data_IF_204792250446
#
_entry.id   IF_204792250446
#
_cell.length_a   1.000
_cell.length_b   1.000
_cell.length_c   1.000
_cell.angle_alpha   90.00
_cell.angle_beta   90.00
_cell.angle_gamma   90.00
#
_symmetry.space_group_name_H-M   'P 1'
#
loop_
_entity.id
_entity.type
_entity.pdbx_description
1 polymer ?
#
# COMPACT_ATOMS: atom_id res chain seq x y z
N UNK A 1 4.27 1.88 8.38
CA UNK A 1 3.56 0.92 9.05
C UNK A 1 3.47 1.33 10.50
N UNK A 2 4.74 1.58 11.32
CA UNK A 2 4.58 1.76 12.42
C UNK A 2 3.66 2.93 12.88
N UNK A 3 4.14 4.07 12.35
CA UNK A 3 2.89 5.20 12.64
C UNK A 3 1.43 4.63 12.38
N UNK A 4 1.32 3.88 11.17
CA UNK A 4 0.01 3.97 11.13
C UNK A 4 -0.89 3.16 12.57
N UNK A 5 -0.44 1.87 13.00
CA UNK A 5 -0.79 0.97 13.85
C UNK A 5 -0.73 1.92 15.23
N UNK A 6 0.27 2.63 15.51
CA UNK A 6 0.34 3.40 16.41
C UNK A 6 -0.84 4.56 16.88
N UNK A 7 -0.98 5.25 15.29
CA UNK A 7 -2.08 6.50 15.39
C UNK A 7 -3.41 5.63 15.76
N UNK A 8 -3.62 4.59 15.08
CA UNK A 8 -4.48 3.56 15.34
C UNK A 8 -5.03 2.71 16.47
N UNK A 9 -4.13 3.33 17.20
CA UNK A 9 -4.32 2.75 19.12
C UNK A 9 -3.69 1.60 19.06
N UNK A 10 -2.92 0.77 18.26
CA UNK A 10 -2.78 -0.71 18.74
C UNK A 10 -1.09 -0.22 19.57
N UNK A 11 -0.85 -1.08 20.66
CA UNK A 11 -0.29 -1.37 21.35
C UNK A 11 0.83 -2.49 21.50
N UNK A 12 1.88 -2.42 22.14
CA UNK A 12 3.26 -3.28 22.18
C UNK A 12 3.68 -2.86 23.73
N UNK A 13 3.88 -4.05 24.34
CA UNK A 13 4.83 -3.73 25.82
C UNK A 13 6.08 -2.73 25.29
N UNK A 14 6.95 -2.62 24.19
CA UNK A 14 7.58 -1.93 23.64
C UNK A 14 7.29 -2.20 22.30
N UNK A 15 7.69 -1.05 21.73
CA UNK A 15 7.31 -0.46 20.52
C UNK A 15 8.55 -0.84 19.15
N UNK A 16 9.72 -1.09 20.14
CA UNK A 16 10.76 -1.87 19.33
C UNK A 16 10.82 -3.33 19.07
N UNK A 17 9.85 -3.89 19.69
CA UNK A 17 9.48 -5.36 19.74
C UNK A 17 8.69 -5.56 18.41
N UNK A 18 8.05 -4.16 17.92
CA UNK A 18 6.78 -4.63 16.91
C UNK A 18 7.91 -5.45 15.53
N UNK A 19 7.18 -6.60 15.17
CA UNK A 19 7.39 -7.24 14.31
C UNK A 19 6.73 -7.62 13.10
N UNK A 20 7.00 -8.31 12.04
CA UNK A 20 6.19 -8.52 11.16
C UNK A 20 4.98 -8.90 10.68
N UNK A 21 4.43 -9.75 11.70
CA UNK A 21 3.14 -10.10 12.52
C UNK A 21 2.10 -9.59 12.94
N UNK A 22 2.42 -8.29 13.47
CA UNK A 22 2.12 -7.40 14.00
C UNK A 22 2.00 -5.95 12.76
N UNK A 23 2.16 -5.66 11.41
CA UNK A 23 2.24 -5.14 10.68
C UNK A 23 1.35 -5.47 9.48
N UNK A 24 1.20 -6.96 9.51
CA UNK A 24 0.21 -8.21 8.87
C UNK A 24 -1.27 -7.95 9.19
N UNK A 25 -1.86 -6.60 10.15
CA UNK A 25 -3.13 -6.68 11.06
C UNK A 25 -3.54 -5.54 9.86
N UNK A 26 -2.28 -4.68 9.40
CA UNK A 26 -3.03 -3.99 8.51
C UNK A 26 -3.74 -4.26 7.22
N UNK A 27 -3.71 -5.72 6.66
CA UNK A 27 -4.12 -6.16 5.95
C UNK A 27 -5.50 -6.14 5.67
N UNK A 28 -6.12 -5.98 6.86
CA UNK A 28 -7.96 -6.14 7.44
C UNK A 28 -8.20 -4.50 6.99
N UNK A 29 -7.42 -3.81 7.35
CA UNK A 29 -8.42 -2.67 7.00
C UNK A 29 -7.71 -1.76 5.65
N UNK A 30 -6.29 -2.14 5.62
CA UNK A 30 -5.75 -1.57 4.31
C UNK A 30 -6.13 -2.47 2.98
N UNK A 31 -6.71 -3.79 2.78
CA UNK A 31 -6.32 -4.77 2.01
C UNK A 31 -5.31 -4.88 1.41
N UNK A 32 -4.56 -4.54 1.59
CA UNK A 32 -2.36 -4.76 1.30
C UNK A 32 -2.41 -5.64 0.20
N UNK A 33 -3.09 -7.15 0.73
CA UNK A 33 -2.69 -8.53 -0.15
C UNK A 33 -3.40 -8.76 -1.53
N UNK A 34 -4.20 -7.50 -1.79
CA UNK A 34 -5.20 -7.78 -3.31
C UNK A 34 -4.67 -6.25 -4.31
N UNK A 35 -3.77 -5.93 -3.91
CA UNK A 35 -3.36 -4.49 -4.40
C UNK A 35 -2.03 -5.50 -5.41
N UNK A 36 -2.05 -5.21 -6.81
CA UNK A 36 -1.15 -5.23 -7.86
C UNK A 36 -0.51 -4.52 -8.51
N UNK A 37 0.80 -4.15 -8.79
CA UNK A 37 1.56 -3.08 -9.39
C UNK A 37 2.42 -3.60 -10.68
N UNK A 38 1.66 -3.01 -11.66
CA UNK A 38 2.72 -3.24 -13.29
C UNK A 38 3.84 -2.21 -13.38
N UNK A 39 4.68 -2.96 -14.07
CA UNK A 39 5.44 -1.69 -14.97
C UNK A 39 4.71 -2.22 -16.49
N UNK A 40 4.42 -0.89 -17.05
CA UNK A 40 4.10 -0.82 -18.44
C UNK A 40 5.29 -1.04 -19.37
N UNK A 41 6.46 -0.02 -19.07
CA UNK A 41 7.42 -0.63 -19.76
C UNK A 41 8.51 -1.75 -19.63
N UNK A 42 8.12 -2.73 -18.83
CA UNK A 42 9.01 -3.99 -18.68
C UNK A 42 8.76 -5.07 -19.83
N UNK A 43 9.43 -5.34 -20.30
CA UNK A 43 9.15 -6.68 -21.18
C UNK A 43 8.58 -7.31 -20.87
N UNK A 44 8.84 -8.24 -19.47
CA UNK A 44 8.39 -9.19 -19.08
C UNK A 44 6.71 -9.45 -18.46
N UNK A 45 6.13 -8.19 -18.40
CA UNK A 45 5.15 -7.93 -17.95
C UNK A 45 4.62 -8.13 -16.44
N UNK A 46 5.53 -7.57 -15.39
CA UNK A 46 5.75 -8.04 -14.10
C UNK A 46 4.92 -7.35 -13.36
N UNK A 47 3.71 -8.39 -13.23
CA UNK A 47 2.73 -8.18 -12.32
C UNK A 47 3.27 -8.55 -10.78
N UNK A 48 3.73 -7.42 -9.87
CA UNK A 48 4.00 -7.43 -8.68
C UNK A 48 2.95 -7.32 -7.30
N UNK A 49 2.64 -8.31 -6.36
CA UNK A 49 1.80 -8.40 -5.75
C UNK A 49 2.56 -8.37 -4.84
N UNK A 50 3.29 -7.35 -3.80
CA UNK A 50 4.12 -7.64 -2.41
C UNK A 50 3.78 -8.31 -1.39
N UNK A 51 2.19 -7.80 -1.39
CA UNK A 51 1.50 -8.37 -0.03
C UNK A 51 1.06 -9.31 -0.30
N UNK A 52 0.99 -10.14 -1.18
CA UNK A 52 0.06 -11.52 -1.64
C UNK A 52 0.25 -12.42 -0.58
N UNK A 53 1.23 -12.73 -0.12
CA UNK A 53 1.06 -13.78 1.12
C UNK A 53 -0.01 -13.53 2.36
N UNK A 54 -0.06 -12.43 3.06
CA UNK A 54 -0.86 -11.94 4.09
C UNK A 54 -2.06 -12.22 3.81
N UNK A 55 -2.69 -13.05 2.91
CA UNK A 55 -3.71 -13.42 2.65
C UNK A 55 -4.03 -14.83 3.10
N UNK A 56 -2.75 -15.41 3.13
CA UNK A 56 -2.75 -16.57 4.28
C UNK A 56 -2.61 -16.93 5.82
N UNK A 57 -2.42 -15.36 6.22
CA UNK A 57 -2.70 -15.33 7.81
C UNK A 57 -1.78 -13.90 8.06
N UNK A 58 -1.88 -13.83 9.18
CA UNK A 58 -1.21 -12.90 9.83
C UNK A 58 0.65 -13.16 10.19
N UNK A 59 0.91 -14.50 10.02
CA UNK A 59 2.22 -15.03 10.53
C UNK A 59 2.81 -15.40 9.00
N UNK A 60 2.21 -14.99 8.08
CA UNK A 60 2.99 -15.09 6.20
C UNK A 60 3.98 -14.50 6.13
N UNK A 61 5.37 -14.43 6.04
CA UNK A 61 5.83 -14.42 6.10
C UNK A 61 6.18 -13.52 4.17
N UNK A 62 6.62 -12.35 4.34
CA UNK A 62 6.92 -11.44 3.16
C UNK A 62 8.55 -11.90 2.65
N UNK A 63 8.98 -12.41 1.18
CA UNK A 63 9.87 -13.11 1.15
C UNK A 63 10.77 -11.73 0.70
N UNK A 64 9.87 -10.46 0.45
CA UNK A 64 10.91 -9.17 0.34
C UNK A 64 11.09 -8.89 1.12
N UNK A 65 10.84 -8.45 2.03
CA UNK A 65 10.62 -7.95 3.69
C UNK A 65 11.83 -8.70 4.35
N UNK A 66 11.63 -10.36 4.26
CA UNK A 66 12.80 -10.96 5.14
C UNK A 66 14.06 -11.49 4.36
N UNK A 67 14.18 -10.36 3.08
CA UNK A 67 15.40 -10.78 2.34
C UNK A 67 16.10 -8.99 2.86
N UNK A 68 15.09 -8.30 2.50
CA UNK A 68 15.43 -6.60 3.34
C UNK A 68 16.05 -6.26 4.70
N UNK A 69 14.96 -7.74 5.35
CA UNK A 69 15.67 -7.57 6.87
C UNK A 69 17.07 -8.43 7.18
N UNK A 70 17.53 -9.27 6.46
CA UNK A 70 18.36 -10.11 6.14
C UNK A 70 19.56 -8.83 5.89
N UNK A 71 19.66 -8.57 4.78
CA UNK A 71 20.71 -7.39 4.66
C UNK A 71 20.60 -6.59 5.00
N UNK A 72 19.79 -5.92 5.98
CA UNK A 72 20.01 -4.70 6.57
C UNK A 72 20.88 -4.87 7.84
N UNK A 73 20.45 -6.47 8.53
CA UNK A 73 21.24 -6.88 9.73
C UNK A 73 22.56 -7.66 9.17
N UNK A 74 23.18 -8.48 8.44
CA UNK A 74 24.11 -8.38 8.08
C UNK A 74 24.23 -8.82 6.63
N UNK A 75 24.61 -7.45 6.01
CA UNK A 75 24.91 -7.21 5.00
C UNK A 75 26.12 -7.78 4.15
N UNK A 76 27.32 -8.47 4.37
CA UNK A 76 28.28 -9.23 4.64
C UNK A 76 28.16 -10.25 3.88
N UNK A 77 27.43 -11.14 4.86
CA UNK A 77 26.92 -12.21 3.70
C UNK A 77 25.18 -12.97 3.42
N UNK A 78 24.60 -11.67 3.49
CA UNK A 78 23.49 -11.70 2.66
C UNK A 78 23.62 -10.72 1.62
N UNK A 79 24.30 -10.43 0.91
CA UNK A 79 24.46 -9.66 0.12
C UNK A 79 23.66 -10.26 -1.11
N UNK A 80 24.13 -11.50 -1.17
CA UNK A 80 23.48 -12.22 -2.15
C UNK A 80 21.65 -12.03 -2.47
N UNK A 81 21.15 -11.99 -1.11
CA UNK A 81 19.61 -11.64 -1.19
C UNK A 81 19.12 -10.38 -1.81
N UNK A 82 19.94 -9.09 -1.94
CA UNK A 82 20.26 -8.01 -2.09
C UNK A 82 19.70 -7.75 -3.98
N UNK A 83 19.07 -8.72 -4.46
CA UNK A 83 18.64 -8.77 -5.97
C UNK A 83 17.56 -7.61 -6.11
N UNK A 84 17.68 -7.63 -7.79
CA UNK A 84 16.97 -6.69 -8.28
C UNK A 84 15.43 -6.55 -8.07
N UNK A 85 15.14 -8.49 -8.04
CA UNK A 85 13.76 -8.86 -7.77
C UNK A 85 13.38 -7.96 -6.37
N UNK A 86 14.16 -7.90 -5.05
CA UNK A 86 13.53 -8.52 -4.05
C UNK A 86 13.89 -6.09 -3.52
N UNK A 87 14.51 -5.53 -4.33
CA UNK A 87 14.35 -4.28 -4.20
C UNK A 87 13.00 -3.84 -4.96
N UNK A 88 13.03 -4.59 -6.10
CA UNK A 88 11.37 -3.96 -6.93
C UNK A 88 10.00 -4.69 -5.99
N UNK A 89 10.06 -5.71 -5.36
CA UNK A 89 9.23 -6.16 -4.21
C UNK A 89 9.03 -5.06 -3.41
N UNK A 90 10.28 -4.52 -2.75
CA UNK A 90 10.13 -3.79 -1.78
C UNK A 90 9.50 -2.20 -2.33
N UNK A 91 9.86 -1.19 -3.39
CA UNK A 91 9.18 -0.86 -3.53
C UNK A 91 8.13 -0.58 -4.02
N UNK A 92 7.20 -1.63 -4.65
CA UNK A 92 6.30 -1.71 -4.99
C UNK A 92 5.68 -1.95 -3.46
N UNK A 93 5.81 -2.71 -2.73
CA UNK A 93 5.42 -2.63 -1.10
C UNK A 93 5.26 -1.14 -0.49
N UNK A 94 6.21 -0.57 -0.82
CA UNK A 94 5.93 0.97 -0.69
C UNK A 94 4.84 1.74 -1.18
N UNK A 95 4.62 1.67 -2.37
CA UNK A 95 3.93 2.59 -3.10
C UNK A 95 2.59 1.82 -2.80
N UNK A 96 2.35 0.61 -2.60
CA UNK A 96 0.78 0.01 -2.19
C UNK A 96 0.50 0.63 -0.66
N UNK A 97 1.52 0.84 0.03
CA UNK A 97 1.34 1.50 1.50
C UNK A 97 0.69 3.06 1.39
N UNK A 98 1.72 3.70 0.52
CA UNK A 98 1.40 4.73 -0.16
C UNK A 98 -0.30 4.87 -0.67
N UNK A 99 -0.16 4.20 -1.70
CA UNK A 99 -1.55 4.52 -2.30
C UNK A 99 -2.70 3.77 -1.86
N UNK A 100 -2.80 2.60 -0.35
CA UNK A 100 -3.68 2.46 0.84
C UNK A 100 -3.86 3.56 1.34
N UNK A 101 -2.99 4.39 1.76
CA UNK A 101 -3.48 5.59 2.60
C UNK A 101 -3.97 6.62 2.03
N UNK A 102 -3.20 7.01 0.34
CA UNK A 102 -3.72 8.61 -0.34
C UNK A 102 -3.93 7.73 -1.70
N UNK A 103 -4.40 6.66 -1.97
CA UNK A 103 -4.86 6.28 -3.41
C UNK A 103 -3.82 6.96 -4.38
N UNK A 104 -4.80 7.27 -5.37
CA UNK A 104 -3.65 8.08 -6.48
C UNK A 104 -3.10 9.71 -6.13
N UNK A 105 -3.43 10.42 -5.30
CA UNK A 105 -2.92 11.35 -4.86
C UNK A 105 -1.87 11.87 -5.37
N UNK A 106 -1.36 12.66 -6.07
CA UNK A 106 -0.14 13.50 -6.51
C UNK A 106 -0.17 14.65 -6.05
N UNK A 107 1.20 14.80 -4.98
CA UNK A 107 1.60 15.94 -4.38
C UNK A 107 2.25 16.61 -5.21
N UNK A 108 2.36 16.84 -6.69
CA UNK A 108 2.97 17.73 -7.70
C UNK A 108 2.16 18.29 -8.22
N UNK A 109 2.30 19.79 -8.66
CA UNK A 109 1.26 20.13 -9.47
C UNK A 109 1.28 20.08 -11.16
N UNK A 110 3.04 19.16 -11.52
CA UNK A 110 3.19 18.77 -13.09
C UNK A 110 2.80 17.84 -12.80
N UNK A 111 2.16 17.12 -14.49
CA UNK A 111 1.69 16.28 -14.86
C UNK A 111 2.80 15.45 -15.24
N UNK A 112 3.53 14.94 -14.44
CA UNK A 112 4.70 13.94 -14.85
C UNK A 112 3.93 13.12 -15.85
N UNK A 113 4.28 13.21 -17.33
CA UNK A 113 3.42 12.31 -18.35
C UNK A 113 4.39 10.96 -17.95
N UNK A 114 3.60 10.31 -17.59
CA UNK A 114 3.20 8.79 -18.35
C UNK A 114 4.09 8.81 -19.61
N UNK A 115 4.81 7.96 -19.80
CA UNK A 115 5.39 8.05 -21.55
C UNK A 115 4.32 7.63 -22.46
N UNK A 116 3.33 7.34 -22.19
CA UNK A 116 1.81 6.96 -23.23
C UNK A 116 1.38 8.22 -22.73
N UNK A 117 1.45 9.75 -22.67
CA UNK A 117 0.60 10.33 -22.73
C UNK A 117 -0.85 10.31 -22.51
N UNK A 118 -1.64 11.23 -23.01
CA UNK A 118 -3.11 10.89 -22.42
C UNK A 118 -4.19 9.30 -23.02
N UNK A 119 -3.09 8.86 -23.62
CA UNK A 119 -3.55 7.40 -23.86
C UNK A 119 -3.65 6.60 -22.80
N UNK A 120 -5.25 6.89 -22.15
CA UNK A 120 -5.10 5.66 -21.24
C UNK A 120 -5.03 4.12 -21.74
N UNK A 121 -4.02 3.67 -20.71
CA UNK A 121 -3.50 1.96 -21.28
C UNK A 121 -4.93 0.98 -20.53
N UNK A 122 -5.74 0.33 -21.62
CA UNK A 122 -6.61 0.05 -21.41
C UNK A 122 -6.57 -1.67 -20.75
N UNK A 123 -6.20 -1.58 -19.57
CA UNK A 123 -5.26 -2.56 -18.60
C UNK A 123 -6.17 -2.79 -17.27
N UNK A 124 -7.29 -1.83 -17.36
CA UNK A 124 -8.10 -1.79 -15.98
C UNK A 124 -7.22 -1.39 -14.92
N UNK A 125 -6.26 -0.64 -14.90
CA UNK A 125 -5.73 -0.42 -13.78
C UNK A 125 -5.72 0.94 -14.00
N UNK A 126 -5.02 1.91 -12.79
CA UNK A 126 -4.70 3.36 -12.42
C UNK A 126 -3.64 3.61 -12.43
N UNK A 127 -3.22 4.93 -12.46
CA UNK A 127 -2.02 5.76 -12.00
C UNK A 127 -1.60 5.20 -10.78
N UNK A 128 -0.33 5.06 -10.29
CA UNK A 128 0.01 4.73 -8.87
C UNK A 128 0.66 6.30 -8.73
N UNK A 129 0.98 6.57 -7.09
CA UNK A 129 1.46 7.60 -7.06
C UNK A 129 2.93 7.57 -7.51
N UNK A 130 3.10 8.97 -8.12
CA UNK A 130 4.83 9.05 -8.48
C UNK A 130 4.85 8.07 -9.83
N UNK A 131 4.40 8.14 -10.66
CA UNK A 131 4.68 7.61 -12.14
C UNK A 131 6.04 6.81 -12.32
N UNK A 132 6.41 5.98 -12.53
CA UNK A 132 5.85 5.32 -14.14
C UNK A 132 5.05 4.01 -13.90
N UNK A 133 4.80 3.76 -12.45
CA UNK A 133 4.02 2.53 -11.81
C UNK A 133 2.30 2.52 -12.45
N UNK A 134 1.54 1.44 -12.64
CA UNK A 134 0.57 1.45 -12.59
C UNK A 134 -0.02 0.47 -11.61
N UNK A 135 -1.32 0.63 -11.01
CA UNK A 135 -1.77 -0.32 -9.74
C UNK A 135 -3.18 -0.25 -9.76
N UNK A 136 -3.38 -1.70 -9.20
CA UNK A 136 -4.71 -2.55 -9.48
C UNK A 136 -4.80 -1.95 -8.00
N UNK A 137 -6.16 -1.16 -7.87
CA UNK A 137 -7.23 -1.07 -5.89
C UNK A 137 -7.77 -2.12 -6.02
N UNK A 138 -7.71 -2.78 -4.85
CA UNK A 138 -8.56 -3.56 -3.90
C UNK A 138 -9.95 -3.48 -4.35
N UNK A 139 -10.75 -4.00 -3.89
CA UNK A 139 -12.61 -4.26 -4.53
C UNK A 139 -12.64 -3.94 -2.85
N UNK A 140 -13.30 -2.94 -2.59
CA UNK A 140 -13.86 -2.37 -1.37
C UNK A 140 -15.70 -3.24 -1.19
N UNK A 141 -15.50 -3.93 0.29
CA UNK A 141 -16.82 -4.07 0.41
C UNK A 141 -17.97 -2.85 0.82
N UNK A 142 -19.00 -2.89 -0.03
CA UNK A 142 -19.95 -1.39 -0.02
C UNK A 142 -20.21 -1.22 1.31
N UNK A 143 -20.41 -2.46 2.49
CA UNK A 143 -20.53 -2.27 3.87
C UNK A 143 -19.08 -1.41 4.73
N UNK A 144 -17.99 -1.25 4.31
CA UNK A 144 -16.61 -0.78 4.72
C UNK A 144 -16.62 0.62 4.18
N UNK A 145 -17.31 1.12 2.89
CA UNK A 145 -17.35 1.99 2.35
C UNK A 145 -17.76 3.37 3.50
N UNK A 146 -16.90 4.52 3.38
CA UNK A 146 -17.35 5.46 3.80
C UNK A 146 -18.99 6.06 3.54
N UNK A 147 -20.21 6.10 4.07
CA UNK A 147 -20.97 7.17 3.38
C UNK A 147 -20.85 8.26 2.96
N UNK A 148 -21.05 9.24 2.16
CA UNK A 148 -20.55 10.39 2.24
C UNK A 148 -21.84 11.42 1.64
N UNK A 149 -22.61 11.77 2.23
CA UNK A 149 -23.85 12.75 1.48
C UNK A 149 -23.44 14.15 2.23
N UNK A 150 -23.03 14.74 0.62
CA UNK A 150 -22.61 16.26 1.05
C UNK A 150 -23.87 16.71 1.20
N UNK A 151 -24.83 16.55 0.64
CA UNK A 151 -26.34 17.06 0.83
C UNK A 151 -26.83 17.08 2.75
N UNK A 152 -26.06 16.37 3.18
CA UNK A 152 -26.52 15.86 4.44
C UNK A 152 -25.41 16.96 5.71
N UNK A 153 -24.23 17.29 4.86
CA UNK A 153 -22.98 17.33 5.16
C UNK A 153 -23.37 19.20 5.67
N UNK A 154 -23.18 19.24 4.27
CA UNK A 154 -23.35 20.73 3.83
C UNK A 154 -24.16 22.07 4.83
N UNK A 155 -24.98 21.02 5.15
CA UNK A 155 -26.00 22.19 6.55
C UNK A 155 -25.90 21.48 7.70
N UNK A 156 -25.27 20.23 7.98
CA UNK A 156 -25.01 21.18 9.52
C UNK A 156 -24.16 21.78 10.34
N UNK A 157 -24.38 22.31 11.69
CA UNK A 157 -23.57 23.05 12.26
C UNK A 157 -22.30 22.44 12.55
N UNK A 158 -22.13 21.29 12.16
CA UNK A 158 -20.98 20.71 12.90
C UNK A 158 -20.42 19.52 11.67
N UNK A 159 -20.15 19.52 10.35
CA UNK A 159 -20.24 18.59 9.14
C UNK A 159 -18.86 17.47 9.47
N UNK A 160 -18.71 17.71 10.59
CA UNK A 160 -16.84 16.56 10.84
C UNK A 160 -17.79 15.74 11.98
N UNK A 161 -18.83 15.87 12.59
CA UNK A 161 -19.17 15.15 13.78
C UNK A 161 -19.15 13.62 13.70
N UNK A 162 -20.04 13.53 12.51
CA UNK A 162 -20.57 12.14 12.26
C UNK A 162 -19.26 11.20 11.71
N UNK A 163 -18.05 11.85 11.47
CA UNK A 163 -16.95 11.11 10.22
C UNK A 163 -16.04 10.57 11.91
N UNK A 164 -16.05 11.05 12.75
CA UNK A 164 -15.00 10.69 13.96
C UNK A 164 -16.10 10.18 15.25
N UNK A 165 -16.76 10.17 14.66
CA UNK A 165 -17.75 9.23 16.40
C UNK A 165 -18.46 8.00 15.41
N UNK A 166 -18.13 6.78 14.82
CA UNK A 166 -18.02 5.77 14.36
C UNK A 166 -18.02 4.64 15.71
N UNK A 167 -19.13 4.43 16.44
CA UNK A 167 -18.97 3.61 17.77
C UNK A 167 -18.72 2.05 16.34
#
# INVERSE_FOLDING_TARGET
MKNILMKNGYRRSDDRDLNMSDYAILNKSHFLSQFEVTMPNWTGRCKVAPFKAWREGIDSKLPWYAAYNHVKHNRQEKFNEATLKNATFALCGLLVLYSAQFCNVRFADDVIPNIYGWMSLDDNLSDAIGAPFRIKFPIYPDDEKYDFSWSEICMSDNPYRKIFNAD
#
